data_IF_692913764270
#
_entry.id   IF_692913764270
#
_cell.length_a   1.000
_cell.length_b   1.000
_cell.length_c   1.000
_cell.angle_alpha   90.00
_cell.angle_beta   90.00
_cell.angle_gamma   90.00
#
_symmetry.space_group_name_H-M   'P 1'
#
loop_
_entity.id
_entity.type
_entity.pdbx_description
1 polymer ?
#
# COMPACT_ATOMS: atom_id res chain seq x y z
N UNK A 1 10.76 5.57 -14.00
CA UNK A 1 9.81 5.89 -14.69
C UNK A 1 9.65 6.19 -15.77
N UNK A 2 9.11 5.60 -16.69
CA UNK A 2 8.84 5.98 -18.09
C UNK A 2 7.79 7.43 -18.07
N UNK A 3 7.67 8.54 -19.36
CA UNK A 3 7.01 9.17 -19.08
C UNK A 3 5.53 8.69 -19.42
N UNK A 4 4.71 9.33 -18.63
CA UNK A 4 2.98 8.76 -18.74
C UNK A 4 3.03 7.56 -17.99
N UNK A 5 3.92 6.63 -16.96
CA UNK A 5 3.47 5.60 -16.26
C UNK A 5 3.11 6.30 -15.11
N UNK A 6 2.48 5.28 -14.01
CA UNK A 6 2.02 5.19 -12.90
C UNK A 6 2.58 4.68 -11.34
N UNK A 7 2.35 5.16 -10.63
CA UNK A 7 3.05 3.94 -9.29
C UNK A 7 2.38 4.09 -8.24
N UNK A 8 1.56 3.41 -7.30
CA UNK A 8 0.95 3.79 -6.52
C UNK A 8 -0.91 2.96 -6.23
N UNK A 9 -1.94 3.10 -6.04
CA UNK A 9 -2.82 2.05 -5.96
C UNK A 9 -3.10 1.10 -5.34
N UNK A 10 -1.94 0.76 -4.45
CA UNK A 10 -2.01 -0.91 -4.22
C UNK A 10 -3.06 -0.91 -2.67
N UNK A 11 -3.80 -0.57 -2.74
CA UNK A 11 -5.04 -0.72 -1.68
C UNK A 11 -5.24 -2.05 -1.91
N UNK A 12 -5.36 -3.25 -0.79
CA UNK A 12 -5.65 -4.64 -1.23
C UNK A 12 -6.98 -5.03 -1.54
N UNK A 13 -7.18 -5.65 -2.09
CA UNK A 13 -8.48 -6.30 -2.71
C UNK A 13 -8.54 -7.86 -2.60
N UNK A 14 -9.70 -8.41 -2.82
CA UNK A 14 -10.39 -9.74 -3.11
C UNK A 14 -9.62 -10.31 -4.05
N UNK A 15 -9.15 -11.40 -4.63
CA UNK A 15 -9.23 -11.65 -6.22
C UNK A 15 -10.34 -11.67 -7.24
N UNK A 16 -11.31 -11.68 -6.70
CA UNK A 16 -12.42 -10.68 -7.57
C UNK A 16 -11.89 -9.62 -7.85
N UNK A 17 -11.47 -8.43 -6.90
CA UNK A 17 -11.35 -7.43 -7.28
C UNK A 17 -12.62 -7.00 -6.15
N UNK A 18 -13.51 -7.25 -5.43
CA UNK A 18 -14.29 -6.59 -4.04
C UNK A 18 -13.08 -6.20 -3.08
N UNK A 19 -13.84 -5.18 -2.70
CA UNK A 19 -13.45 -5.53 -1.21
C UNK A 19 -13.04 -5.97 0.06
N UNK A 20 -11.80 -6.20 0.70
CA UNK A 20 -12.14 -6.80 2.16
C UNK A 20 -13.18 -7.11 2.95
N UNK A 21 -13.77 -7.77 3.60
CA UNK A 21 -14.36 -7.48 4.75
C UNK A 21 -13.43 -6.85 5.78
N UNK A 22 -14.34 -6.48 6.39
CA UNK A 22 -13.67 -5.30 7.48
C UNK A 22 -12.17 -5.43 8.36
N UNK A 23 -12.77 -6.76 9.03
CA UNK A 23 -11.81 -7.39 9.87
C UNK A 23 -10.61 -8.12 8.99
N UNK A 24 -10.75 -8.56 7.78
CA UNK A 24 -9.50 -8.98 7.10
C UNK A 24 -8.63 -7.76 5.94
N UNK A 25 -9.67 -6.72 6.19
CA UNK A 25 -9.56 -5.84 5.60
C UNK A 25 -8.16 -5.19 6.68
N UNK A 26 -8.40 -4.82 7.68
CA UNK A 26 -7.39 -4.08 9.16
C UNK A 26 -6.04 -4.70 8.90
N UNK A 27 -6.61 -6.18 8.89
CA UNK A 27 -5.34 -7.09 8.95
C UNK A 27 -4.26 -7.00 7.89
N UNK A 28 -4.77 -7.05 6.71
CA UNK A 28 -4.42 -6.86 5.19
C UNK A 28 -3.25 -5.68 5.47
N UNK A 29 -3.79 -4.64 5.63
CA UNK A 29 -3.36 -3.18 5.47
C UNK A 29 -2.33 -3.05 6.39
N UNK A 30 -2.48 -3.42 7.69
CA UNK A 30 -1.30 -3.21 9.18
C UNK A 30 -0.27 -4.07 8.46
N UNK A 31 -0.79 -5.35 8.18
CA UNK A 31 0.54 -6.13 7.54
C UNK A 31 1.37 -5.97 6.07
N UNK A 32 0.42 -5.46 5.59
CA UNK A 32 1.55 -4.93 3.96
C UNK A 32 1.47 -3.73 3.89
N UNK A 33 1.19 -2.61 4.91
CA UNK A 33 1.92 -1.33 4.87
C UNK A 33 3.42 -1.72 6.03
N UNK A 34 3.08 -2.53 6.90
CA UNK A 34 3.98 -2.68 7.71
C UNK A 34 5.76 -3.66 6.43
N UNK A 35 5.25 -3.87 6.09
CA UNK A 35 6.19 -4.74 4.85
C UNK A 35 6.53 -3.75 3.67
N UNK A 36 5.64 -3.14 3.00
CA UNK A 36 6.60 -1.56 2.18
C UNK A 36 6.99 -0.59 2.89
N UNK A 37 6.53 -0.16 4.03
CA UNK A 37 7.48 0.63 4.68
C UNK A 37 8.97 0.04 4.96
N UNK A 38 9.29 -1.22 5.25
CA UNK A 38 10.31 -1.64 5.47
C UNK A 38 11.09 -2.07 4.31
N UNK A 39 10.66 -2.39 2.95
CA UNK A 39 11.21 -2.69 2.04
C UNK A 39 11.68 -0.71 1.23
N UNK A 40 10.82 0.18 1.52
CA UNK A 40 11.11 1.06 1.20
C UNK A 40 11.91 1.98 1.91
N UNK A 41 12.21 1.90 2.61
CA UNK A 41 13.63 2.02 3.96
C UNK A 41 14.83 1.70 3.77
N UNK A 42 14.58 0.48 3.38
CA UNK A 42 15.66 -0.80 3.03
C UNK A 42 16.21 -0.44 1.84
N UNK A 43 15.54 0.01 0.48
CA UNK A 43 15.96 0.81 -0.92
C UNK A 43 15.97 1.69 -0.95
N UNK A 44 16.23 3.46 0.23
CA UNK A 44 16.54 4.15 0.34
C UNK A 44 14.66 5.24 -0.40
N UNK A 45 13.73 4.75 -0.37
CA UNK A 45 13.04 5.46 -0.88
C UNK A 45 12.22 5.75 0.71
N UNK A 46 11.31 6.64 0.37
CA UNK A 46 10.76 7.46 1.22
C UNK A 46 9.49 6.26 1.93
N UNK A 47 9.80 5.70 3.20
CA UNK A 47 8.67 4.65 3.48
C UNK A 47 6.96 5.36 3.92
N UNK A 48 6.78 6.83 3.73
CA UNK A 48 5.56 7.39 4.40
C UNK A 48 4.97 7.57 3.40
N UNK A 49 5.31 8.03 2.13
CA UNK A 49 5.06 7.82 0.48
C UNK A 49 4.90 6.48 0.14
N UNK A 50 5.21 5.16 0.73
CA UNK A 50 5.27 3.72 0.31
C UNK A 50 3.69 3.16 1.36
N UNK A 51 3.81 3.56 2.41
CA UNK A 51 2.29 3.42 2.98
C UNK A 51 0.95 3.45 2.43
N UNK A 52 1.32 5.31 1.96
CA UNK A 52 0.00 6.01 1.02
C UNK A 52 -0.38 4.84 0.47
N UNK A 53 0.44 4.39 -0.48
CA UNK A 53 0.12 3.70 -1.78
C UNK A 53 -1.14 2.58 -1.16
N UNK A 54 -0.95 2.27 0.16
CA UNK A 54 -1.77 1.11 0.69
C UNK A 54 -3.17 1.65 1.15
N UNK A 55 -2.64 2.18 2.12
CA UNK A 55 -4.06 2.99 3.00
C UNK A 55 -4.43 4.54 2.33
N UNK A 56 -6.09 4.10 2.01
CA UNK A 56 -6.87 5.47 1.35
C UNK A 56 -7.01 6.23 2.23
N UNK A 57 -6.59 6.31 3.67
CA UNK A 57 -7.25 7.09 4.91
C UNK A 57 -5.68 8.05 5.26
N UNK A 58 -4.52 7.41 4.48
CA UNK A 58 -3.17 8.19 4.81
C UNK A 58 -2.60 9.24 3.79
N UNK A 59 -2.95 10.40 4.21
CA UNK A 59 -2.19 11.36 3.77
C UNK A 59 -0.64 12.00 3.99
N UNK A 60 -0.24 12.10 2.61
CA UNK A 60 1.55 12.61 2.63
C UNK A 60 1.98 13.69 1.99
#
# INVERSE_FOLDING_TARGET
MAPVSAIGAAAPVLSTGADLPETERDKTVSYWSALVRSMASRNGHNPEIAEAFMNKEKEV
#
